data_IF_551485729584
#
_entry.id   IF_551485729584
#
_cell.length_a   1.000
_cell.length_b   1.000
_cell.length_c   1.000
_cell.angle_alpha   90.00
_cell.angle_beta   90.00
_cell.angle_gamma   90.00
#
_symmetry.space_group_name_H-M   'P 1'
#
loop_
_entity.id
_entity.type
_entity.pdbx_description
1 polymer ?
#
# COMPACT_ATOMS: atom_id res chain seq x y z
N UNK A 1 13.35 25.05 16.84
CA UNK A 1 11.91 25.00 16.91
C UNK A 1 11.27 23.66 17.19
N UNK A 2 10.75 23.19 17.79
CA UNK A 2 9.85 22.25 18.28
C UNK A 2 8.61 22.27 17.73
N UNK A 3 8.10 22.58 16.52
CA UNK A 3 6.74 22.02 15.61
C UNK A 3 5.99 21.44 17.01
N UNK A 4 4.64 21.35 17.50
CA UNK A 4 4.06 20.75 18.58
C UNK A 4 2.78 20.28 17.43
N UNK A 5 3.51 18.68 16.78
CA UNK A 5 2.62 17.64 16.52
C UNK A 5 1.18 17.86 16.82
N UNK A 6 0.42 17.83 15.92
CA UNK A 6 -1.42 18.25 15.70
C UNK A 6 -1.74 16.79 16.44
N UNK A 7 -2.21 16.66 17.31
CA UNK A 7 -3.18 15.86 17.75
C UNK A 7 -2.53 14.40 17.95
N UNK A 8 -1.34 14.26 18.18
CA UNK A 8 -0.66 13.08 17.94
C UNK A 8 -0.77 11.91 19.33
N UNK A 9 -0.54 11.20 18.75
CA UNK A 9 -0.43 9.62 19.97
C UNK A 9 1.13 8.97 19.24
N UNK A 10 0.69 7.53 20.22
CA UNK A 10 1.87 6.58 19.94
C UNK A 10 2.22 6.23 18.34
N UNK A 11 1.53 6.53 17.74
CA UNK A 11 1.08 5.67 15.90
C UNK A 11 1.45 6.91 15.10
N UNK A 12 0.91 8.11 15.61
CA UNK A 12 1.11 8.98 14.27
C UNK A 12 0.61 10.35 14.70
N UNK A 13 0.38 11.50 14.05
CA UNK A 13 0.39 13.07 14.02
C UNK A 13 -0.73 13.79 13.12
N UNK A 14 -1.66 15.00 12.77
CA UNK A 14 -2.04 15.53 11.77
C UNK A 14 -0.47 16.49 11.17
N UNK A 15 -0.26 16.45 10.45
CA UNK A 15 0.39 17.40 9.62
C UNK A 15 -0.19 18.83 9.67
N UNK A 16 1.13 20.06 9.97
CA UNK A 16 0.43 20.94 10.23
C UNK A 16 -0.49 21.86 9.77
N UNK A 17 -0.69 21.43 8.38
CA UNK A 17 -1.84 21.75 7.55
C UNK A 17 -2.92 21.26 8.04
N UNK A 18 -3.33 20.51 8.49
CA UNK A 18 -4.11 19.18 8.50
C UNK A 18 -4.48 17.82 7.38
N UNK A 19 -4.21 18.43 5.98
CA UNK A 19 -4.24 17.68 5.25
C UNK A 19 -3.86 16.62 4.98
N UNK A 20 -3.06 15.62 5.79
CA UNK A 20 -2.52 14.62 5.84
C UNK A 20 -2.28 14.09 7.57
N UNK A 21 -2.79 12.65 7.81
CA UNK A 21 -2.31 11.97 9.06
C UNK A 21 -1.18 11.07 8.66
N UNK A 22 -0.43 11.62 9.51
CA UNK A 22 1.08 10.93 9.51
C UNK A 22 1.01 9.84 10.59
N UNK A 23 1.73 8.75 9.80
CA UNK A 23 1.44 7.71 10.47
C UNK A 23 3.06 6.88 10.71
N UNK A 24 3.83 6.75 11.77
CA UNK A 24 5.24 6.41 11.85
C UNK A 24 5.62 5.01 12.15
N UNK A 25 5.03 4.33 12.49
CA UNK A 25 5.08 2.72 12.91
C UNK A 25 3.85 1.92 12.15
N UNK A 26 4.28 0.42 11.45
CA UNK A 26 3.02 0.30 10.50
C UNK A 26 2.37 -0.45 11.58
N UNK A 27 2.31 -0.84 12.97
CA UNK A 27 1.85 -1.69 13.75
C UNK A 27 0.76 -1.45 14.93
N UNK A 28 -0.24 -0.51 14.04
CA UNK A 28 -1.31 -0.16 14.99
C UNK A 28 -2.30 -1.15 15.21
N UNK A 29 -3.22 -0.62 16.25
CA UNK A 29 -3.73 -1.68 16.95
C UNK A 29 -5.09 -2.34 16.25
N UNK A 30 -5.71 -1.85 14.97
CA UNK A 30 -6.23 -2.25 13.78
C UNK A 30 -5.77 -1.58 12.69
N UNK A 31 -5.62 -2.35 11.36
CA UNK A 31 -5.59 -1.32 10.21
C UNK A 31 -6.54 -0.10 10.22
N UNK A 32 -5.68 0.88 10.28
CA UNK A 32 -6.07 2.62 9.56
C UNK A 32 -5.62 2.66 8.30
N UNK A 33 -7.30 2.76 7.41
CA UNK A 33 -7.38 2.84 6.35
C UNK A 33 -7.50 4.48 5.87
N UNK A 34 -7.16 4.47 4.55
CA UNK A 34 -7.57 5.73 3.47
C UNK A 34 -8.76 5.26 2.25
N UNK A 35 -9.81 5.53 1.79
CA UNK A 35 -10.31 5.36 1.10
C UNK A 35 -9.95 6.30 0.13
N UNK A 36 -10.01 6.01 -1.08
CA UNK A 36 -10.05 7.30 -2.75
C UNK A 36 -10.71 6.54 -3.46
N UNK A 37 -11.08 7.06 -4.31
CA UNK A 37 -11.97 7.52 -5.21
C UNK A 37 -12.43 8.74 -5.80
N UNK A 38 -12.71 8.47 -7.07
CA UNK A 38 -12.86 9.82 -8.47
C UNK A 38 -14.48 9.79 -8.46
N UNK A 39 -15.33 8.51 -8.10
CA UNK A 39 -16.64 8.17 -8.62
C UNK A 39 -17.25 7.03 -9.56
N UNK A 40 -16.10 6.95 -9.89
CA UNK A 40 -15.98 5.82 -11.13
C UNK A 40 -14.73 4.26 -9.92
N UNK A 41 -14.07 4.42 -10.05
CA UNK A 41 -12.78 4.02 -9.68
C UNK A 41 -12.53 4.28 -7.95
N UNK A 42 -12.52 3.03 -7.23
CA UNK A 42 -12.01 3.42 -5.88
C UNK A 42 -10.68 2.17 -5.27
N UNK A 43 -10.14 2.90 -4.34
CA UNK A 43 -9.86 2.29 -3.42
C UNK A 43 -9.45 2.00 -2.02
N UNK A 44 -9.15 0.85 -1.34
CA UNK A 44 -9.01 1.10 -0.01
C UNK A 44 -7.61 0.78 -0.12
N UNK A 45 -6.84 1.38 1.16
CA UNK A 45 -5.50 0.73 1.33
C UNK A 45 -5.17 1.24 2.80
N UNK A 46 -4.71 0.09 3.42
CA UNK A 46 -3.69 0.51 4.87
C UNK A 46 -2.66 1.08 5.16
N UNK A 47 -2.20 1.58 6.18
CA UNK A 47 -1.19 1.86 6.67
C UNK A 47 -0.02 1.04 6.83
N UNK A 48 -0.27 -0.21 6.17
CA UNK A 48 0.83 -1.68 5.91
C UNK A 48 0.90 -1.45 4.79
N UNK A 49 0.27 -1.13 3.88
CA UNK A 49 0.16 -1.30 2.32
C UNK A 49 -1.02 -2.46 1.89
N UNK A 50 -1.69 -3.13 2.61
CA UNK A 50 -2.69 -4.30 1.98
C UNK A 50 -4.16 -3.20 1.30
N UNK A 51 -4.96 -4.23 1.50
CA UNK A 51 -6.43 -3.19 0.48
C UNK A 51 -6.77 -3.93 -0.83
N UNK A 52 -7.90 -2.82 -1.36
CA UNK A 52 -8.48 -3.18 -2.61
C UNK A 52 -9.05 -2.41 -3.47
N UNK A 53 -9.14 -2.58 -4.72
CA UNK A 53 -9.43 -2.03 -5.41
C UNK A 53 -11.11 -2.35 -6.50
N UNK A 54 -12.00 -1.50 -6.61
CA UNK A 54 -13.02 -1.95 -7.42
C UNK A 54 -13.16 -0.66 -8.28
N UNK A 55 -14.14 -1.53 -9.29
CA UNK A 55 -14.84 -0.02 -10.30
C UNK A 55 -16.28 -0.12 -10.04
N UNK A 56 -17.34 1.20 -10.33
CA UNK A 56 -18.78 1.27 -10.32
C UNK A 56 -19.04 0.75 -8.25
N UNK A 57 -18.69 -0.17 -8.37
CA UNK A 57 -19.27 -0.80 -7.28
C UNK A 57 -18.26 -2.00 -6.42
N UNK A 58 -17.83 -1.25 -5.24
CA UNK A 58 -17.09 -1.86 -3.92
C UNK A 58 -17.26 -3.92 -3.36
N UNK A 59 -18.44 -3.70 -4.00
CA UNK A 59 -19.00 -5.46 -3.30
C UNK A 59 -18.91 -6.21 -4.70
N UNK A 60 -19.57 -5.52 -5.68
CA UNK A 60 -19.86 -6.26 -7.32
C UNK A 60 -18.80 -6.37 -7.75
N UNK A 61 -18.05 -5.43 -7.77
CA UNK A 61 -16.76 -5.11 -9.04
C UNK A 61 -15.51 -5.09 -8.66
N UNK A 62 -15.13 -5.69 -7.65
CA UNK A 62 -13.90 -5.85 -7.41
C UNK A 62 -12.39 -6.51 -8.21
N UNK A 63 -11.56 -5.77 -8.20
CA UNK A 63 -10.05 -5.91 -8.72
C UNK A 63 -9.35 -6.52 -8.68
N UNK A 64 -9.07 -6.72 -6.74
CA UNK A 64 -8.54 -7.99 -6.53
C UNK A 64 -8.88 -8.30 -5.08
N UNK A 65 -8.42 -9.47 -4.51
CA UNK A 65 -8.98 -10.25 -3.54
C UNK A 65 -8.99 -9.28 -2.38
N UNK A 66 -9.55 -9.03 -1.11
CA UNK A 66 -9.54 -8.85 -0.21
C UNK A 66 -10.83 -9.13 1.12
N UNK A 67 -9.66 -9.68 2.19
CA UNK A 67 -10.52 -9.72 3.26
C UNK A 67 -11.21 -8.89 4.26
N UNK A 68 -11.80 -8.30 5.28
CA UNK A 68 -11.95 -7.09 6.00
C UNK A 68 -11.01 -8.37 7.34
N UNK A 69 -9.95 -8.69 7.18
CA UNK A 69 -8.67 -9.08 8.47
C UNK A 69 -8.87 -8.10 9.50
N UNK A 70 -9.40 -7.72 10.07
CA UNK A 70 -8.56 -7.18 11.28
C UNK A 70 -7.47 -6.98 12.08
N UNK A 71 -6.75 -8.32 12.10
CA UNK A 71 -5.71 -8.59 12.82
C UNK A 71 -4.48 -9.31 12.05
N UNK A 72 -4.71 -9.89 10.97
CA UNK A 72 -3.79 -9.55 9.98
C UNK A 72 -3.48 -9.13 8.57
N UNK A 73 -4.57 -8.30 8.26
CA UNK A 73 -4.59 -7.44 7.26
C UNK A 73 -3.30 -7.88 5.96
N UNK A 74 -3.61 -8.92 6.11
CA UNK A 74 -2.57 -9.42 4.69
C UNK A 74 -3.05 -9.77 3.11
N UNK A 75 -4.61 -9.55 2.17
CA UNK A 75 -4.47 -9.30 1.38
C UNK A 75 -4.41 -8.02 0.89
N UNK A 76 -3.50 -8.12 -0.72
CA UNK A 76 -3.47 -6.50 -0.78
C UNK A 76 -2.82 -6.67 -2.25
N UNK A 77 -2.19 -5.48 -2.44
CA UNK A 77 -1.70 -4.83 -3.43
C UNK A 77 -0.05 -4.22 -3.45
N UNK A 78 1.24 -5.69 -3.70
CA UNK A 78 2.52 -5.27 -2.57
C UNK A 78 3.37 -5.24 -3.87
N UNK A 79 4.39 -4.21 -3.58
CA UNK A 79 5.27 -4.38 -4.13
C UNK A 79 6.72 -4.51 -3.21
N UNK A 80 7.56 -5.38 -3.33
CA UNK A 80 8.25 -6.35 -3.27
C UNK A 80 9.83 -5.96 -4.02
N UNK A 81 10.44 -5.63 -2.62
CA UNK A 81 11.90 -5.13 -3.07
C UNK A 81 12.93 -6.69 -2.84
N UNK A 82 14.09 -6.66 -3.91
CA UNK A 82 14.71 -7.35 -3.46
C UNK A 82 16.47 -6.90 -3.63
N UNK A 83 17.10 -7.34 -2.92
CA UNK A 83 18.72 -6.95 -3.15
C UNK A 83 19.54 -8.25 -3.63
N UNK A 84 19.47 -7.70 -5.30
CA UNK A 84 20.03 -8.88 -5.88
C UNK A 84 21.64 -9.29 -5.51
N UNK A 85 21.80 -9.00 -4.82
CA UNK A 85 23.31 -9.58 -4.26
C UNK A 85 23.53 -10.35 -3.21
N UNK A 86 22.40 -9.83 -1.83
CA UNK A 86 22.11 -10.37 -0.92
C UNK A 86 21.03 -11.71 -1.03
N UNK A 87 20.64 -11.49 -1.80
CA UNK A 87 19.23 -12.61 -2.50
C UNK A 87 17.88 -12.31 -1.57
N UNK A 88 18.19 -11.17 0.09
CA UNK A 88 16.94 -10.93 1.21
C UNK A 88 15.81 -10.04 -0.12
N UNK A 89 14.86 -10.56 0.65
CA UNK A 89 13.66 -9.63 0.05
C UNK A 89 12.86 -9.29 1.46
N UNK A 90 11.48 -8.16 0.67
CA UNK A 90 11.06 -7.59 1.50
C UNK A 90 9.71 -6.99 0.72
N UNK A 91 8.77 -6.45 1.61
CA UNK A 91 7.86 -5.51 0.77
C UNK A 91 7.75 -4.40 1.43
N UNK A 92 7.48 -2.81 0.42
CA UNK A 92 8.22 -1.93 0.44
C UNK A 92 6.95 -1.35 1.42
N UNK A 93 5.56 -1.66 1.59
CA UNK A 93 5.09 -1.81 2.79
C UNK A 93 5.04 -3.00 3.60
N UNK A 94 4.37 -2.52 5.15
CA UNK A 94 4.83 -3.38 5.84
C UNK A 94 4.20 -5.05 6.04
N UNK A 95 2.73 -4.92 5.43
CA UNK A 95 2.69 -6.26 4.42
C UNK A 95 3.25 -6.51 3.21
N UNK A 96 2.97 -8.17 2.89
CA UNK A 96 2.90 -9.07 4.03
C UNK A 96 4.30 -9.59 4.90
N UNK A 97 5.77 -9.32 3.69
CA UNK A 97 6.52 -9.82 4.69
C UNK A 97 7.03 -9.40 6.29
N UNK A 98 6.73 -8.28 7.23
CA UNK A 98 6.46 -7.71 8.35
C UNK A 98 7.52 -7.47 8.79
N UNK A 99 8.60 -7.07 7.80
CA UNK A 99 10.10 -6.76 8.28
C UNK A 99 10.41 -5.51 8.93
N UNK A 100 11.05 -5.11 9.80
CA UNK A 100 11.57 -4.65 10.34
C UNK A 100 12.53 -3.23 9.75
N UNK A 101 11.54 -2.09 9.82
CA UNK A 101 11.97 -0.58 9.01
C UNK A 101 13.46 -0.22 10.08
N UNK A 102 14.43 0.06 9.33
CA UNK A 102 15.46 1.50 9.91
C UNK A 102 14.01 2.93 9.97
N UNK A 103 13.58 2.71 8.60
CA UNK A 103 11.96 4.05 9.41
C UNK A 103 11.12 3.36 8.31
N UNK A 104 9.72 3.89 8.72
CA UNK A 104 8.63 3.25 8.12
C UNK A 104 7.90 5.03 8.62
N UNK A 105 7.06 5.01 7.45
CA UNK A 105 5.95 6.16 7.43
C UNK A 105 4.90 6.13 6.91
N UNK A 106 3.80 6.53 6.90
CA UNK A 106 2.68 6.62 5.97
C UNK A 106 2.23 7.57 6.12
N UNK A 107 1.77 8.23 5.05
CA UNK A 107 0.91 9.89 4.92
C UNK A 107 -0.25 9.45 3.90
N UNK A 108 -1.69 9.35 4.85
CA UNK A 108 -2.86 9.22 4.51
C UNK A 108 -3.75 10.84 4.02
N UNK A 109 -3.15 11.17 2.98
CA UNK A 109 -4.16 12.65 2.54
C UNK A 109 -5.22 12.66 1.71
N UNK A 110 -5.83 13.35 1.50
CA UNK A 110 -6.82 13.73 0.75
C UNK A 110 -6.87 13.03 -0.70
N UNK A 111 -7.22 11.75 -1.28
CA UNK A 111 -7.14 11.25 -2.60
C UNK A 111 -5.72 10.66 -2.75
N UNK A 112 -5.04 10.65 -2.11
CA UNK A 112 -3.43 9.55 -2.20
C UNK A 112 -3.21 9.21 -0.66
N UNK A 113 -2.43 7.86 -0.58
CA UNK A 113 -1.33 7.21 0.35
C UNK A 113 -0.39 7.30 -0.22
N UNK A 114 0.87 7.83 0.72
CA UNK A 114 2.10 7.74 0.37
C UNK A 114 2.64 6.93 1.55
N UNK A 115 3.22 5.71 1.27
CA UNK A 115 4.05 4.81 1.98
C UNK A 115 5.90 5.05 1.62
N UNK A 116 6.90 4.92 2.61
CA UNK A 116 7.67 5.37 2.83
C UNK A 116 8.91 4.45 3.55
N UNK A 117 9.71 3.59 3.11
CA UNK A 117 9.92 2.52 4.10
C UNK A 117 11.70 2.63 3.71
N UNK A 118 12.54 2.38 4.31
CA UNK A 118 14.02 2.08 4.47
C UNK A 118 14.20 0.72 5.36
N UNK A 119 15.55 0.01 4.67
CA UNK A 119 15.84 -0.96 5.31
C UNK A 119 17.51 -1.13 4.51
N UNK A 120 18.41 -1.15 5.07
CA UNK A 120 19.79 -1.29 5.03
C UNK A 120 20.08 -0.23 3.75
N UNK A 121 20.19 0.64 4.29
CA UNK A 121 20.35 2.13 3.33
C UNK A 121 19.50 2.30 1.80
N UNK A 122 18.47 1.53 1.55
CA UNK A 122 17.64 1.13 0.49
C UNK A 122 16.39 2.10 1.22
N UNK A 123 15.84 3.20 0.61
CA UNK A 123 14.81 3.94 1.07
C UNK A 123 13.46 4.05 -0.26
N UNK A 124 12.76 2.95 -0.12
CA UNK A 124 11.47 3.17 -1.25
C UNK A 124 10.81 4.00 -0.85
N UNK A 125 9.82 4.50 -1.87
CA UNK A 125 8.43 5.03 -1.22
C UNK A 125 7.28 4.59 -2.43
N UNK A 126 6.17 4.34 -2.49
CA UNK A 126 5.12 3.87 -2.93
C UNK A 126 4.15 5.26 -3.20
N UNK A 127 3.49 5.82 -4.04
CA UNK A 127 2.41 6.63 -3.78
C UNK A 127 1.65 6.39 -4.56
N UNK A 128 0.27 6.06 -3.98
CA UNK A 128 -0.91 5.73 -4.59
C UNK A 128 -1.87 6.73 -4.59
N UNK A 129 -2.69 6.95 -5.43
CA UNK A 129 -3.64 7.60 -5.82
C UNK A 129 -4.80 7.40 -7.11
N UNK A 130 -5.98 7.73 -7.24
CA UNK A 130 -6.94 8.02 -8.10
C UNK A 130 -6.97 9.11 -8.68
N UNK A 131 -6.70 9.51 -10.14
CA UNK A 131 -6.56 10.32 -11.16
C UNK A 131 -8.32 10.94 -10.97
N UNK A 132 -8.42 12.45 -11.26
CA UNK A 132 -9.76 12.92 -10.74
C UNK A 132 -10.58 12.10 -12.15
N UNK A 133 -10.01 12.17 -13.71
CA UNK A 133 -10.83 11.59 -15.06
C UNK A 133 -10.54 10.55 -15.66
N UNK A 134 -9.88 9.48 -14.60
CA UNK A 134 -9.38 8.44 -15.38
C UNK A 134 -10.18 7.08 -14.07
N UNK A 135 -10.71 5.76 -14.97
CA UNK A 135 -10.95 4.90 -13.70
C UNK A 135 -9.79 3.76 -13.50
N UNK A 136 -8.92 4.41 -12.86
CA UNK A 136 -7.95 3.22 -12.63
C UNK A 136 -7.18 4.03 -11.49
N UNK A 137 -5.99 3.16 -10.92
CA UNK A 137 -5.30 3.74 -9.73
C UNK A 137 -3.66 4.05 -10.30
N UNK A 138 -2.50 4.67 -9.63
CA UNK A 138 -1.49 5.23 -9.90
C UNK A 138 -0.57 4.58 -9.25
N UNK A 139 0.51 3.87 -9.29
CA UNK A 139 1.26 3.92 -8.20
C UNK A 139 2.70 4.26 -8.40
N UNK A 140 3.02 5.26 -8.20
CA UNK A 140 4.12 5.83 -8.10
C UNK A 140 5.10 5.13 -7.36
N UNK A 141 6.35 4.18 -7.69
CA UNK A 141 7.23 3.81 -6.55
C UNK A 141 8.67 4.41 -7.07
N UNK A 142 9.51 4.90 -6.03
CA UNK A 142 10.71 5.64 -6.29
C UNK A 142 11.88 4.82 -5.19
N UNK A 143 13.06 4.55 -5.67
CA UNK A 143 13.97 3.86 -4.80
C UNK A 143 15.16 4.51 -4.87
N UNK A 144 15.61 5.00 -3.31
CA UNK A 144 17.22 5.81 -3.14
C UNK A 144 17.92 5.07 -2.90
N UNK A 145 18.76 4.65 -3.24
CA UNK A 145 20.64 4.07 -2.83
C UNK A 145 20.60 5.13 -1.91
N UNK A 146 21.04 4.89 -0.71
CA UNK A 146 21.24 5.64 0.27
C UNK A 146 22.24 5.14 0.91
N UNK A 147 23.10 3.70 0.88
CA UNK A 147 24.52 3.40 1.02
C UNK A 147 25.61 3.62 0.51
N UNK A 148 26.80 3.89 1.09
CA UNK A 148 28.00 4.27 0.02
C UNK A 148 28.57 3.43 -0.96
N UNK A 149 27.91 2.35 -1.53
CA UNK A 149 28.18 1.25 -2.62
C UNK A 149 27.00 1.66 -3.63
N UNK A 150 27.08 0.91 -4.61
CA UNK A 150 26.63 0.76 -5.63
C UNK A 150 25.76 -0.97 -5.09
N UNK A 151 24.02 -0.45 -5.65
CA UNK A 151 23.22 -1.76 -5.60
C UNK A 151 22.32 -2.13 -6.44
N UNK A 152 22.34 -3.33 -6.93
CA UNK A 152 21.21 -4.10 -7.67
C UNK A 152 20.25 -4.24 -7.19
N UNK A 153 19.09 -3.69 -7.11
CA UNK A 153 17.58 -4.25 -6.64
C UNK A 153 16.36 -4.41 -7.99
N UNK A 154 16.08 -5.33 -7.61
CA UNK A 154 15.04 -5.78 -8.58
C UNK A 154 13.83 -5.63 -7.30
N UNK A 155 12.63 -5.44 -8.31
CA UNK A 155 10.92 -4.57 -7.72
C UNK A 155 10.29 -5.71 -8.63
N UNK A 156 9.08 -6.58 -7.41
CA UNK A 156 7.98 -7.30 -7.85
C UNK A 156 6.83 -7.06 -7.28
N UNK A 157 5.77 -6.77 -8.28
CA UNK A 157 4.19 -6.67 -8.27
C UNK A 157 3.67 -7.64 -8.13
N UNK A 158 2.86 -7.77 -6.94
CA UNK A 158 1.87 -8.67 -6.70
C UNK A 158 0.62 -8.79 -6.10
N UNK A 159 -0.55 -8.81 -6.46
CA UNK A 159 -1.88 -8.53 -6.30
C UNK A 159 -2.57 -9.59 -6.85
N UNK A 160 -3.71 -10.46 -5.86
CA UNK A 160 -4.68 -11.55 -6.55
C UNK A 160 -5.96 -11.49 -7.29
N UNK A 161 -5.88 -11.46 -8.43
CA UNK A 161 -7.39 -10.88 -8.75
C UNK A 161 -8.26 -11.36 -8.36
N UNK A 162 -9.26 -10.45 -8.25
CA UNK A 162 -11.30 -10.94 -7.67
C UNK A 162 -12.03 -10.57 -9.01
N UNK A 163 -11.54 -9.56 -10.07
CA UNK A 163 -12.91 -10.01 -10.61
C UNK A 163 -13.80 -9.84 -10.80
N UNK A 164 -14.43 -9.29 -9.88
CA UNK A 164 -16.04 -9.54 -9.52
C UNK A 164 -16.66 -8.81 -7.86
N UNK A 165 -17.66 -9.94 -8.03
CA UNK A 165 -18.13 -9.80 -6.22
C UNK A 165 -17.15 -10.58 -5.39
N UNK A 166 -16.85 -9.45 -4.48
CA UNK A 166 -15.82 -9.95 -3.37
C UNK A 166 -16.50 -10.82 -2.09
N UNK A 167 -17.95 -11.48 -2.30
CA UNK A 167 -18.55 -12.32 -1.45
C UNK A 167 -18.46 -13.58 -2.03
N UNK A 168 -18.20 -13.87 -3.32
CA UNK A 168 -17.92 -15.17 -4.16
C UNK A 168 -17.02 -15.86 -3.65
N UNK A 169 -16.85 -17.36 -2.60
CA UNK A 169 -16.51 -18.35 -2.05
C UNK A 169 -15.98 -19.19 -3.39
N UNK A 170 -16.82 -19.26 -4.44
CA UNK A 170 -17.07 -20.12 -5.55
C UNK A 170 -15.76 -19.58 -6.96
N UNK A 171 -14.62 -19.24 -6.76
CA UNK A 171 -14.14 -18.33 -7.86
C UNK A 171 -13.20 -19.02 -8.73
N UNK A 172 -12.86 -20.31 -8.93
CA UNK A 172 -12.55 -21.51 -10.05
C UNK A 172 -12.74 -21.27 -10.68
N UNK A 173 -14.04 -21.04 -11.55
CA UNK A 173 -14.38 -20.68 -13.03
C UNK A 173 -13.91 -19.16 -13.22
N UNK A 174 -13.93 -17.90 -12.36
CA UNK A 174 -13.28 -16.73 -12.95
C UNK A 174 -12.13 -17.06 -13.32
N UNK A 175 -10.70 -17.60 -12.52
CA UNK A 175 -9.29 -17.86 -12.93
C UNK A 175 -9.34 -18.05 -14.44
N UNK A 176 -9.65 -19.26 -14.95
CA UNK A 176 -9.70 -19.67 -16.43
C UNK A 176 -9.48 -19.08 -17.61
N UNK A 177 -10.18 -17.47 -17.30
CA UNK A 177 -10.61 -16.71 -18.70
C UNK A 177 -9.52 -15.76 -18.68
N UNK A 178 -8.33 -15.64 -17.69
CA UNK A 178 -7.61 -14.72 -17.33
C UNK A 178 -6.75 -14.86 -18.29
N UNK A 179 -6.21 -13.37 -19.81
CA UNK A 179 -5.12 -14.19 -20.71
C UNK A 179 -4.13 -12.62 -20.06
N UNK A 180 -3.02 -13.11 -20.55
CA UNK A 180 -2.10 -11.96 -20.55
C UNK A 180 -1.23 -12.21 -21.99
N UNK A 181 -0.75 -10.49 -22.41
CA UNK A 181 -0.43 -10.68 -23.50
C UNK A 181 0.81 -10.71 -23.52
#
# INVERSE_FOLDING_TARGET
MNESRVLANKYGYFANDGKEFVITRPDTPAPWVNIICNGDYGLVISQAGSGFSWRTNSALARLNVWHQDLIRDEYGKYVYVRDDESGEFWSLGWKPCCPEFEKYEVRHGLGYTRITSRIKGIECSMLVFVPVGDPLEIWKVSVKNLSERPRTVSLFTYFEWCLGSGIDTHREFQKIFIETE
#
